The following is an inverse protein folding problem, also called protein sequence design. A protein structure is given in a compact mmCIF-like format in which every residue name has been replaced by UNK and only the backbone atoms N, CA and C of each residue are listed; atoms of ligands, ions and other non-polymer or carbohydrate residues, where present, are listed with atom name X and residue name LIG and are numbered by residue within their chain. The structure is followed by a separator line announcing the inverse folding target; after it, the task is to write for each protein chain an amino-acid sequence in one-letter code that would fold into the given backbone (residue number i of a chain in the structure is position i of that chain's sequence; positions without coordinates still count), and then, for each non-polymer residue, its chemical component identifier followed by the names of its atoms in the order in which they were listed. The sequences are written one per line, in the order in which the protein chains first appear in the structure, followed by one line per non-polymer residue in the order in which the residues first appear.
data_IF_674042304342
#
_entry.id   IF_674042304342
#
_cell.length_a   1.000
_cell.length_b   1.000
_cell.length_c   1.000
_cell.angle_alpha   90.00
_cell.angle_beta   90.00
_cell.angle_gamma   90.00
#
_symmetry.space_group_name_H-M   'P 1'
#
loop_
_entity.id
_entity.type
_entity.pdbx_description
1 polymer ?
#
# COMPACT_ATOMS: atom_id res chain seq x y z
N UNK A 1 -18.92 -10.58 6.52
CA UNK A 1 -19.40 -10.47 5.63
C UNK A 1 -20.32 -9.59 6.06
N UNK A 2 -21.21 -8.87 4.33
CA UNK A 2 -22.03 -7.07 5.13
C UNK A 2 -23.33 -7.66 5.87
N UNK A 3 -23.65 -6.44 6.55
CA UNK A 3 -24.81 -7.43 7.37
C UNK A 3 -26.11 -6.34 6.11
N UNK A 4 -25.61 -5.09 5.52
CA UNK A 4 -26.34 -4.37 4.60
C UNK A 4 -26.01 -3.70 3.70
N UNK A 5 -26.18 -4.15 2.37
CA UNK A 5 -25.66 -3.09 1.25
C UNK A 5 -26.31 -2.72 0.47
N UNK A 6 -26.14 -1.03 -0.07
CA UNK A 6 -27.20 0.04 -0.76
C UNK A 6 -26.46 -0.54 -1.99
N UNK A 7 -27.17 -0.92 -3.08
CA UNK A 7 -26.76 -1.21 -4.20
C UNK A 7 -26.99 0.19 -4.97
N UNK A 8 -28.00 1.17 -4.66
CA UNK A 8 -27.82 2.06 -5.04
C UNK A 8 -26.31 3.08 -5.88
N UNK A 9 -25.26 2.91 -5.52
CA UNK A 9 -24.02 3.32 -5.04
C UNK A 9 -23.46 3.36 -6.71
N UNK A 10 -23.20 3.91 -7.66
CA UNK A 10 -22.65 4.00 -8.71
C UNK A 10 -21.42 5.18 -8.79
N UNK A 11 -20.37 3.92 -8.55
CA UNK A 11 -18.82 5.27 -8.32
C UNK A 11 -17.63 3.82 -8.38
N UNK A 12 -16.57 4.32 -8.96
CA UNK A 12 -15.51 3.64 -9.56
C UNK A 12 -14.10 4.57 -8.17
N UNK A 13 -13.45 3.70 -8.50
CA UNK A 13 -12.42 3.78 -7.17
C UNK A 13 -11.09 3.37 -8.04
N UNK A 14 -10.08 3.90 -8.24
CA UNK A 14 -8.67 3.54 -8.67
C UNK A 14 -8.01 2.81 -7.09
N UNK A 15 -7.44 1.44 -7.93
CA UNK A 15 -6.24 1.10 -7.24
C UNK A 15 -5.22 1.14 -7.39
N UNK A 16 -4.10 0.63 -6.38
CA UNK A 16 -2.53 1.35 -6.34
C UNK A 16 -2.13 1.03 -7.81
N UNK A 17 -2.46 -0.29 -8.15
CA UNK A 17 -2.10 -0.44 -9.56
C UNK A 17 -2.14 0.18 -10.65
N UNK A 18 -2.95 1.27 -10.33
CA UNK A 18 -4.01 2.22 -11.46
C UNK A 18 -4.74 2.13 -12.15
N UNK A 19 -5.69 0.88 -12.01
CA UNK A 19 -6.69 0.17 -12.37
C UNK A 19 -8.02 0.84 -11.93
N UNK A 20 -8.85 1.22 -12.95
CA UNK A 20 -10.11 1.79 -12.06
C UNK A 20 -11.42 0.77 -11.92
N UNK A 21 -12.19 0.26 -10.97
CA UNK A 21 -12.76 -0.80 -10.51
C UNK A 21 -14.03 -0.25 -10.14
N UNK A 22 -15.14 -0.67 -10.75
CA UNK A 22 -16.22 -0.34 -10.64
C UNK A 22 -16.83 -0.63 -8.86
N UNK A 23 -17.85 0.01 -8.52
CA UNK A 23 -18.10 -0.10 -6.91
C UNK A 23 -19.50 -1.00 -7.52
N UNK A 24 -19.65 -2.21 -6.88
CA UNK A 24 -21.30 -2.69 -7.06
C UNK A 24 -21.78 -2.38 -5.89
N UNK A 25 -21.74 -1.79 -4.64
CA UNK A 25 -22.48 -1.02 -3.33
C UNK A 25 -21.74 -0.84 -2.09
N UNK A 26 -22.53 0.00 -1.69
CA UNK A 26 -21.45 0.36 0.10
C UNK A 26 -22.53 -0.11 1.24
N UNK A 27 -21.71 -0.44 1.95
CA UNK A 27 -22.53 -1.32 3.18
C UNK A 27 -21.51 -1.56 4.44
N UNK A 28 -22.29 -1.99 5.45
CA UNK A 28 -21.46 -1.96 7.21
C UNK A 28 -21.11 -4.09 7.00
N UNK A 29 -19.89 -3.85 6.88
CA UNK A 29 -19.20 -5.25 7.24
C UNK A 29 -19.19 -5.42 8.52
N UNK A 30 -19.47 -6.70 9.47
CA UNK A 30 -19.33 -6.98 10.37
C UNK A 30 -18.17 -8.27 10.46
N UNK A 31 -16.91 -7.53 11.16
CA UNK A 31 -15.53 -8.09 11.62
C UNK A 31 -15.84 -9.03 13.06
N UNK A 32 -15.87 -9.87 13.00
CA UNK A 32 -15.63 -10.52 14.60
C UNK A 32 -13.84 -10.70 14.90
N UNK A 33 -13.43 -10.68 15.58
CA UNK A 33 -12.11 -11.11 16.16
C UNK A 33 -12.47 -11.68 17.61
N UNK A 34 -11.27 -12.35 17.67
CA UNK A 34 -11.14 -12.88 19.47
C UNK A 34 -11.52 -12.22 20.23
N UNK A 35 -11.61 -11.24 20.46
CA UNK A 35 -11.76 -10.09 22.11
C UNK A 35 -13.32 -9.69 21.65
N UNK A 36 -13.31 -8.88 20.57
CA UNK A 36 -15.03 -8.65 20.07
C UNK A 36 -15.28 -8.60 18.37
N UNK A 37 -16.15 -8.34 18.02
CA UNK A 37 -17.44 -7.86 17.13
C UNK A 37 -16.88 -6.36 16.86
N UNK A 38 -16.24 -6.16 15.82
CA UNK A 38 -16.67 -4.93 15.28
C UNK A 38 -17.32 -4.68 13.94
N UNK A 39 -17.77 -3.33 13.84
CA UNK A 39 -18.62 -3.29 12.46
C UNK A 39 -17.87 -2.27 11.78
N UNK A 40 -17.46 -2.44 10.53
CA UNK A 40 -16.71 -1.21 10.00
C UNK A 40 -17.56 -0.93 8.74
N UNK A 41 -17.70 0.52 9.10
CA UNK A 41 -19.19 1.34 8.12
C UNK A 41 -18.61 1.52 6.84
N UNK A 42 -19.25 1.67 6.07
CA UNK A 42 -19.43 2.30 4.59
C UNK A 42 -17.61 1.47 3.87
N UNK A 43 -18.68 0.46 4.17
CA UNK A 43 -17.40 -0.73 2.70
C UNK A 43 -17.73 -0.62 1.63
N UNK A 44 -16.82 -0.69 0.46
CA UNK A 44 -17.30 -0.54 -1.05
C UNK A 44 -17.11 -2.41 -1.18
N UNK A 45 -18.42 -2.61 -1.91
CA UNK A 45 -18.10 -3.89 -2.63
C UNK A 45 -17.62 -3.67 -3.81
N UNK A 46 -16.99 -4.86 -4.34
CA UNK A 46 -16.19 -4.68 -5.20
C UNK A 46 -16.00 -6.51 -5.48
N UNK A 47 -16.78 -6.63 -6.68
CA UNK A 47 -16.78 -8.30 -6.70
C UNK A 47 -15.70 -8.70 -7.20
N UNK A 48 -14.76 -7.72 -8.28
CA UNK A 48 -13.79 -7.86 -9.39
C UNK A 48 -12.64 -8.08 -8.20
N UNK A 49 -12.81 -8.17 -7.41
CA UNK A 49 -11.06 -8.29 -6.21
C UNK A 49 -11.73 -9.47 -5.51
N UNK A 50 -10.71 -10.46 -5.03
CA UNK A 50 -11.15 -11.66 -4.19
C UNK A 50 -11.64 -11.32 -2.85
N UNK A 51 -11.00 -10.49 -2.38
CA UNK A 51 -11.26 -9.81 -0.84
C UNK A 51 -10.97 -7.97 -1.24
N UNK A 52 -12.40 -7.89 -0.03
CA UNK A 52 -12.36 -6.40 0.22
C UNK A 52 -11.12 -5.47 0.07
N UNK A 53 -10.94 -4.36 0.27
CA UNK A 53 -9.69 -3.74 0.66
C UNK A 53 -10.20 -2.35 1.85
N UNK A 54 -9.16 -2.66 2.87
CA UNK A 54 -9.34 -1.85 4.12
C UNK A 54 -8.65 -0.87 3.66
N UNK A 55 -9.42 0.49 3.30
CA UNK A 55 -8.31 1.93 3.09
C UNK A 55 -7.76 2.43 4.57
N UNK A 56 -6.28 2.52 4.50
CA UNK A 56 -5.85 2.90 5.62
C UNK A 56 -6.15 4.70 6.05
N UNK A 57 -5.91 4.87 4.71
CA UNK A 57 -6.72 6.93 4.68
C UNK A 57 -8.10 6.75 5.43
N UNK A 58 -9.20 5.99 5.50
CA UNK A 58 -10.41 5.85 5.76
C UNK A 58 -10.41 5.74 7.28
N UNK A 59 -9.57 4.76 7.67
CA UNK A 59 -9.04 4.52 9.05
C UNK A 59 -8.64 5.50 9.94
N UNK A 60 -7.93 6.50 9.43
CA UNK A 60 -7.52 7.62 9.88
C UNK A 60 -8.66 8.55 9.96
N UNK A 61 -8.89 8.63 8.84
CA UNK A 61 -9.79 10.01 8.77
C UNK A 61 -11.28 9.06 10.13
N UNK A 62 -11.01 8.38 10.66
CA UNK A 62 -11.83 7.82 11.60
C UNK A 62 -11.23 7.76 12.92
N UNK A 63 -10.55 8.66 13.37
CA UNK A 63 -9.34 8.81 14.02
C UNK A 63 -8.60 7.42 14.53
N UNK A 64 -8.34 6.22 14.01
CA UNK A 64 -7.95 4.91 14.19
C UNK A 64 -6.33 5.21 13.64
N UNK A 65 -5.61 4.28 15.12
CA UNK A 65 -4.18 4.67 14.64
C UNK A 65 -3.96 3.16 14.06
N UNK A 66 -3.13 2.98 13.34
CA UNK A 66 -2.43 1.92 12.52
C UNK A 66 -0.87 1.92 12.94
N UNK A 67 -0.22 1.00 13.04
CA UNK A 67 0.84 0.90 13.66
C UNK A 67 1.03 -0.68 12.68
N UNK A 68 2.05 -0.41 12.17
CA UNK A 68 2.86 -1.55 11.42
C UNK A 68 4.25 -1.97 11.93
N UNK A 69 3.83 -3.21 12.59
CA UNK A 69 5.12 -3.95 12.96
C UNK A 69 5.70 -4.61 12.45
N UNK A 70 6.77 -5.40 12.60
CA UNK A 70 7.26 -6.33 11.64
C UNK A 70 6.69 -7.88 10.82
N UNK A 71 6.02 -7.83 11.66
CA UNK A 71 4.56 -9.50 10.81
C UNK A 71 3.23 -8.97 11.15
N UNK A 72 2.87 -7.45 11.89
CA UNK A 72 1.56 -7.58 12.30
C UNK A 72 1.51 -5.88 11.92
N UNK A 73 0.06 -5.87 11.32
CA UNK A 73 -0.50 -3.92 11.61
C UNK A 73 -1.53 -4.59 12.49
N UNK A 74 -1.52 -3.38 13.62
CA UNK A 74 -2.91 -3.24 14.44
C UNK A 74 -3.10 -1.98 14.37
N UNK A 75 -4.65 -1.93 14.65
CA UNK A 75 -5.60 -0.98 14.28
C UNK A 75 -6.18 -0.70 15.89
N UNK A 76 -6.57 0.65 16.56
CA UNK A 76 -6.59 0.65 17.55
C UNK A 76 -7.44 2.42 17.27
N UNK A 77 -8.39 2.14 18.52
CA UNK A 77 -9.34 3.92 18.32
C UNK A 77 -8.03 4.70 18.97
N UNK A 78 -8.95 5.37 19.81
CA UNK A 78 -8.04 6.97 20.30
C UNK A 78 -7.68 6.82 21.35
N UNK A 79 -8.53 5.69 22.14
CA UNK A 79 -8.29 5.09 24.00
C UNK A 79 -7.14 3.77 23.57
N UNK A 80 -6.49 3.78 22.55
CA UNK A 80 -4.93 3.05 22.59
C UNK A 80 -6.18 1.43 22.77
N UNK A 81 -7.36 1.12 22.48
CA UNK A 81 -8.18 -0.45 22.29
C UNK A 81 -8.22 -0.61 21.15
N UNK A 82 -7.32 -2.17 21.18
CA UNK A 82 -7.08 -3.00 19.79
C UNK A 82 -8.53 -3.00 19.12
N UNK A 83 -8.69 -3.12 17.81
CA UNK A 83 -9.86 -2.98 17.18
C UNK A 83 -9.27 -4.31 16.33
N UNK A 84 -8.45 -4.38 15.79
CA UNK A 84 -8.20 -5.37 14.58
C UNK A 84 -6.33 -5.68 14.99
N UNK A 85 -6.15 -6.70 14.71
CA UNK A 85 -4.97 -7.47 14.54
C UNK A 85 -4.91 -7.66 13.57
N UNK A 86 -3.86 -7.64 11.95
CA UNK A 86 -3.78 -8.35 10.80
C UNK A 86 -2.52 -8.61 10.83
N UNK A 87 -2.61 -10.00 10.54
CA UNK A 87 -1.00 -10.25 10.32
C UNK A 87 -0.84 -10.70 8.74
N UNK A 88 0.66 -9.56 8.35
CA UNK A 88 1.71 -9.47 7.18
C UNK A 88 2.14 -10.54 7.25
N UNK A 89 1.84 -10.88 6.10
CA UNK A 89 2.37 -12.24 5.41
C UNK A 89 3.14 -11.57 4.16
N UNK A 90 4.29 -11.64 3.95
CA UNK A 90 4.99 -11.14 2.75
C UNK A 90 4.88 -12.80 1.40
N UNK A 91 4.41 -12.88 1.12
CA UNK A 91 4.72 -13.88 -0.39
C UNK A 91 5.14 -13.25 -0.97
N UNK A 92 6.68 -13.17 -0.91
CA UNK A 92 7.47 -12.27 -1.78
C UNK A 92 7.70 -12.87 -2.79
N UNK A 93 7.16 -12.03 -3.94
CA UNK A 93 7.09 -11.86 -5.27
C UNK A 93 9.08 -11.66 -5.82
N UNK A 94 9.39 -12.57 -6.96
CA UNK A 94 10.51 -12.29 -7.59
C UNK A 94 10.13 -10.99 -8.69
N UNK A 95 10.14 -9.79 -7.83
CA UNK A 95 9.70 -8.72 -8.14
C UNK A 95 11.00 -8.00 -8.99
N UNK A 96 11.01 -7.75 -10.55
CA UNK A 96 12.33 -7.19 -11.23
C UNK A 96 12.67 -5.74 -10.48
N UNK A 97 14.12 -5.45 -10.70
CA UNK A 97 14.82 -3.86 -10.15
C UNK A 97 13.82 -3.01 -10.74
N UNK A 98 13.21 -2.90 -12.49
CA UNK A 98 12.71 -1.74 -13.52
C UNK A 98 11.32 -1.55 -12.42
N UNK A 99 10.74 -2.69 -11.89
CA UNK A 99 9.53 -2.58 -10.80
C UNK A 99 9.47 -1.64 -9.37
N UNK A 100 10.91 -2.13 -8.96
CA UNK A 100 11.23 -1.40 -7.87
C UNK A 100 11.58 0.33 -7.93
N UNK A 101 12.52 0.37 -9.39
CA UNK A 101 13.01 1.45 -9.97
C UNK A 101 11.92 2.84 -9.75
N UNK A 102 10.57 2.14 -10.93
CA UNK A 102 9.40 2.54 -10.78
C UNK A 102 8.38 2.39 -9.51
N UNK A 103 8.36 1.79 -8.50
CA UNK A 103 7.94 1.60 -7.51
C UNK A 103 8.46 2.54 -6.15
N UNK A 104 9.71 3.26 -6.33
CA UNK A 104 9.84 4.38 -5.31
C UNK A 104 10.29 5.52 -5.94
N UNK A 105 9.42 5.64 -7.33
CA UNK A 105 9.52 7.00 -7.62
C UNK A 105 10.51 7.15 -8.63
N UNK A 106 10.99 6.23 -9.46
CA UNK A 106 12.03 6.35 -10.64
C UNK A 106 13.42 6.37 -9.68
N UNK A 107 14.00 6.35 -8.62
CA UNK A 107 15.02 5.84 -7.62
C UNK A 107 16.04 5.54 -8.45
N UNK A 108 17.01 6.41 -8.73
CA UNK A 108 18.31 5.98 -9.28
C UNK A 108 18.44 4.42 -8.81
N UNK A 109 19.63 3.81 -10.26
CA UNK A 109 19.80 2.08 -10.03
C UNK A 109 20.91 2.24 -8.89
N UNK A 110 21.87 2.69 -8.20
CA UNK A 110 22.94 3.30 -7.47
C UNK A 110 22.11 3.62 -6.24
N UNK A 111 21.75 4.28 -5.96
CA UNK A 111 20.47 4.33 -4.64
C UNK A 111 19.84 3.28 -4.43
N UNK A 112 19.27 2.66 -5.20
CA UNK A 112 18.46 0.92 -5.26
C UNK A 112 19.44 -0.03 -5.08
N UNK A 113 20.52 0.13 -5.57
CA UNK A 113 21.60 -1.11 -5.00
C UNK A 113 22.05 -0.44 -3.42
N UNK A 114 22.33 0.46 -3.23
CA UNK A 114 22.52 1.12 -1.71
C UNK A 114 21.28 0.60 -0.78
N UNK A 115 20.30 1.00 -0.92
CA UNK A 115 18.92 0.37 -0.49
C UNK A 115 19.01 -1.53 -0.11
N UNK A 116 19.29 -1.86 -1.10
CA UNK A 116 19.68 -3.68 -1.34
C UNK A 116 20.34 -4.06 -0.31
N UNK A 117 21.55 -3.29 -0.34
CA UNK A 117 22.99 -3.74 0.21
C UNK A 117 22.95 -3.51 1.85
N UNK A 118 22.46 -2.33 1.67
CA UNK A 118 22.12 -2.70 3.35
C UNK A 118 20.59 -3.11 3.93
N UNK A 119 20.13 -4.25 3.17
CA UNK A 119 18.91 -4.66 3.27
C UNK A 119 17.80 -4.32 3.65
N UNK A 120 17.33 -3.13 3.33
CA UNK A 120 15.89 -2.60 3.34
C UNK A 120 15.24 -2.71 1.77
N UNK A 121 15.64 -3.85 1.63
CA UNK A 121 14.65 -4.13 0.41
C UNK A 121 14.62 -5.61 -0.26
N UNK A 122 15.79 -6.46 0.99
CA UNK A 122 16.49 -7.39 1.10
C UNK A 122 15.48 -8.86 0.58
N UNK A 123 14.16 -8.09 1.40
CA UNK A 123 12.74 -9.19 1.76
C UNK A 123 12.18 -9.42 0.50
N UNK A 124 12.19 -8.00 -0.12
CA UNK A 124 11.28 -7.61 -1.12
C UNK A 124 12.27 -8.06 -2.79
N UNK A 125 13.50 -7.67 -3.10
CA UNK A 125 14.10 -8.29 -3.85
C UNK A 125 14.77 -9.60 -3.85
N UNK A 126 14.43 -10.36 -3.63
CA UNK A 126 14.86 -11.99 -3.50
C UNK A 126 16.26 -12.56 -4.86
N UNK A 127 15.82 -12.15 -5.89
CA UNK A 127 17.34 -12.08 -7.32
C UNK A 127 17.73 -11.22 -7.26
N UNK A 128 18.64 -10.50 -6.32
CA UNK A 128 20.03 -9.62 -7.27
C UNK A 128 21.12 -10.28 -6.93
N UNK A 129 21.12 -10.97 -8.52
CA UNK A 129 22.54 -11.74 -8.74
C UNK A 129 23.16 -10.23 -8.93
N UNK A 130 24.26 -9.98 -8.60
CA UNK A 130 24.96 -9.01 -8.61
C UNK A 130 25.52 -8.26 -9.95
N UNK A 131 25.09 -9.13 -10.79
CA UNK A 131 25.57 -8.50 -12.43
C UNK A 131 24.36 -7.65 -12.73
N UNK A 132 23.10 -7.68 -12.67
CA UNK A 132 21.74 -6.96 -12.95
C UNK A 132 22.12 -5.69 -12.64
N UNK A 133 22.21 -5.19 -11.48
CA UNK A 133 22.50 -3.69 -10.81
C UNK A 133 23.82 -2.96 -11.62
N UNK A 134 24.84 -4.42 -11.83
CA UNK A 134 26.27 -3.89 -12.23
C UNK A 134 25.66 -3.31 -13.81
N UNK A 135 24.83 -4.15 -14.73
CA UNK A 135 24.41 -3.39 -15.94
C UNK A 135 24.04 -2.47 -16.17
N UNK A 136 23.48 -1.58 -15.07
CA UNK A 136 22.27 -0.22 -15.08
C UNK A 136 23.02 0.37 -14.29
N UNK A 137 24.06 0.20 -13.62
CA UNK A 137 25.19 1.27 -13.28
C UNK A 137 26.26 1.57 -14.11
N UNK A 138 26.51 0.57 -15.50
CA UNK A 138 27.41 1.03 -16.44
C UNK A 138 27.14 1.47 -17.40
N UNK A 139 25.27 1.62 -17.70
CA UNK A 139 24.69 2.21 -19.09
C UNK A 139 25.29 4.05 -18.74
N UNK A 140 26.24 4.38 -19.71
CA UNK A 140 27.31 5.32 -19.66
C UNK A 140 26.26 6.55 -20.24
N UNK A 141 25.23 6.20 -20.81
CA UNK A 141 24.12 7.25 -21.39
C UNK A 141 23.39 8.23 -20.68
N UNK A 142 23.50 9.14 -19.93
CA UNK A 142 22.73 9.95 -18.96
C UNK A 142 21.69 10.92 -20.37
N UNK A 143 20.63 10.20 -20.03
CA UNK A 143 19.72 11.18 -20.38
C UNK A 143 18.73 11.71 -18.93
N UNK A 144 19.25 12.91 -18.83
CA UNK A 144 18.39 13.70 -17.31
C UNK A 144 17.35 13.46 -18.13
N UNK A 145 16.22 13.59 -17.35
CA UNK A 145 14.51 13.36 -17.11
C UNK A 145 14.66 14.93 -16.37
N UNK A 146 14.05 15.74 -17.49
CA UNK A 146 13.74 16.97 -16.47
C UNK A 146 12.66 16.39 -16.08
N UNK A 147 12.38 16.85 -14.44
CA UNK A 147 11.18 16.23 -13.57
C UNK A 147 10.62 17.47 -14.32
N UNK A 148 9.34 17.69 -15.04
CA UNK A 148 8.14 18.13 -14.98
C UNK A 148 7.97 18.32 -13.86
N UNK A 149 7.74 19.61 -13.89
CA UNK A 149 7.05 19.96 -12.38
C UNK A 149 6.35 19.57 -11.66
N UNK A 150 6.87 18.81 -10.96
CA UNK A 150 5.28 18.25 -9.90
C UNK A 150 5.51 19.57 -9.06
N UNK A 151 3.75 19.59 -8.84
CA UNK A 151 3.16 20.77 -8.19
C UNK A 151 4.04 20.78 -6.61
N UNK A 152 4.46 21.67 -5.98
CA UNK A 152 5.15 21.98 -5.07
C UNK A 152 4.43 21.21 -4.14
N UNK A 153 5.58 20.24 -3.15
CA UNK A 153 5.13 19.86 -2.09
C UNK A 153 4.09 20.03 -0.81
N UNK A 154 2.86 20.00 -1.42
CA UNK A 154 1.80 20.05 0.10
C UNK A 154 1.34 18.76 0.47
N UNK A 155 1.69 17.94 0.49
CA UNK A 155 1.81 16.44 1.31
C UNK A 155 2.44 16.51 2.83
N UNK A 156 3.73 17.69 3.07
CA UNK A 156 4.34 17.45 4.13
C UNK A 156 3.97 18.28 4.93
N UNK A 157 2.77 19.61 4.70
CA UNK A 157 3.09 20.89 5.62
C UNK A 157 2.41 20.79 6.68
N UNK A 158 1.50 19.76 6.64
CA UNK A 158 -0.05 19.79 7.71
C UNK A 158 0.44 18.86 8.97
N UNK A 159 1.38 18.36 9.44
CA UNK A 159 1.58 17.52 9.89
C UNK A 159 3.21 17.59 10.89
N UNK A 160 3.45 19.22 11.36
CA UNK A 160 4.47 19.50 12.55
C UNK A 160 3.81 20.21 13.08
#
# INVERSE_FOLDING_TARGET
MFKKIYRSFNSRIRVGNGQIIKVKGKGDVQVSTPASTKVITYVFSLPDIGQNLISVGQLVEKNNFIIFEKNKCVVSDLTSHELMLVKITYSGSNDDVDLWHKRLGHVNYISLNMLYKHAWLRTCLKLMSKLQCAKYVSLESKKYFHSLSTRHGELLRNYI
#
